data_IF_769810564045
#
_entry.id   IF_769810564045
#
_cell.length_a   1.000
_cell.length_b   1.000
_cell.length_c   1.000
_cell.angle_alpha   90.00
_cell.angle_beta   90.00
_cell.angle_gamma   90.00
#
_symmetry.space_group_name_H-M   'P 1'
#
loop_
_entity.id
_entity.type
_entity.pdbx_description
1 polymer ?
#
# COMPACT_ATOMS: atom_id res chain seq x y z
N UNK A 1 -34.68 -49.84 -8.06
CA UNK A 1 -35.18 -48.99 -9.83
C UNK A 1 -34.08 -47.82 -9.60
N UNK A 2 -33.04 -47.81 -9.46
CA UNK A 2 -32.57 -47.34 -10.92
C UNK A 2 -32.58 -46.32 -11.36
N UNK A 3 -31.12 -45.43 -11.64
CA UNK A 3 -30.52 -45.98 -12.50
C UNK A 3 -29.27 -44.36 -12.27
N UNK A 4 -28.12 -44.90 -11.63
CA UNK A 4 -27.11 -44.13 -12.29
C UNK A 4 -26.97 -43.96 -13.61
N UNK A 5 -26.16 -42.67 -14.37
CA UNK A 5 -24.97 -43.04 -15.34
C UNK A 5 -23.80 -42.52 -14.87
N UNK A 6 -22.66 -43.14 -14.58
CA UNK A 6 -21.12 -42.56 -15.21
C UNK A 6 -20.71 -41.90 -16.41
N UNK A 7 -20.34 -41.01 -16.64
CA UNK A 7 -19.69 -40.94 -17.75
C UNK A 7 -18.34 -40.01 -17.29
N UNK A 8 -17.21 -40.76 -17.40
CA UNK A 8 -15.92 -40.42 -17.68
C UNK A 8 -15.40 -39.92 -19.02
N UNK A 9 -14.61 -39.30 -19.34
CA UNK A 9 -13.83 -39.18 -20.51
C UNK A 9 -12.71 -38.17 -19.67
N UNK A 10 -11.18 -38.86 -20.07
CA UNK A 10 -10.75 -39.14 -21.25
C UNK A 10 -9.53 -38.60 -21.33
N UNK A 11 -8.53 -39.04 -20.83
CA UNK A 11 -6.74 -39.04 -20.89
C UNK A 11 -6.34 -38.72 -22.29
N UNK A 12 -5.43 -37.45 -22.46
CA UNK A 12 -4.99 -37.22 -23.44
C UNK A 12 -3.30 -37.02 -23.41
N UNK A 13 -2.40 -37.56 -23.08
CA UNK A 13 -1.32 -37.69 -22.66
C UNK A 13 -0.49 -36.57 -24.13
N UNK A 14 0.24 -35.71 -23.97
CA UNK A 14 1.21 -35.58 -25.37
C UNK A 14 2.89 -35.36 -24.50
N UNK A 15 3.57 -36.13 -24.97
CA UNK A 15 4.62 -36.28 -24.77
C UNK A 15 5.35 -35.72 -26.28
N UNK A 16 6.28 -34.63 -25.88
CA UNK A 16 6.94 -34.34 -26.98
C UNK A 16 8.40 -33.44 -26.40
N UNK A 17 9.62 -34.82 -26.23
CA UNK A 17 10.61 -35.08 -26.20
C UNK A 17 11.61 -34.42 -28.05
N UNK A 18 12.28 -33.57 -27.34
CA UNK A 18 13.36 -33.64 -28.86
C UNK A 18 14.42 -31.86 -28.27
N UNK A 19 15.55 -32.29 -27.72
CA UNK A 19 16.59 -32.67 -28.34
C UNK A 19 16.92 -32.13 -29.62
N UNK A 20 18.62 -31.19 -29.36
CA UNK A 20 19.77 -30.58 -29.99
C UNK A 20 20.07 -29.55 -28.89
N UNK A 21 21.29 -29.58 -28.50
CA UNK A 21 22.61 -30.12 -28.98
C UNK A 21 23.52 -28.51 -29.67
N UNK A 22 24.62 -28.14 -28.56
CA UNK A 22 25.46 -27.82 -29.73
C UNK A 22 26.27 -26.48 -28.88
N UNK A 23 27.16 -26.98 -28.13
CA UNK A 23 28.81 -26.56 -28.10
C UNK A 23 28.93 -25.33 -28.26
N UNK A 24 29.53 -24.67 -27.82
CA UNK A 24 30.94 -24.37 -27.48
C UNK A 24 31.26 -23.16 -28.89
N UNK A 25 32.20 -22.40 -27.73
CA UNK A 25 33.42 -22.02 -27.56
C UNK A 25 33.65 -20.52 -27.40
N UNK A 26 34.94 -20.64 -26.21
CA UNK A 26 35.82 -19.36 -25.90
C UNK A 26 36.78 -19.75 -26.77
N UNK A 27 38.11 -19.24 -26.84
CA UNK A 27 38.26 -18.55 -26.23
C UNK A 27 39.42 -17.17 -26.65
N UNK A 28 39.88 -16.09 -25.93
CA UNK A 28 41.53 -15.75 -26.36
C UNK A 28 41.26 -14.36 -26.67
N UNK A 29 42.17 -13.55 -26.30
CA UNK A 29 43.28 -13.16 -25.67
C UNK A 29 43.87 -12.11 -26.67
N UNK A 30 44.56 -11.16 -26.04
CA UNK A 30 45.52 -10.28 -26.24
C UNK A 30 45.89 -9.47 -27.03
N UNK A 31 46.21 -8.17 -26.94
CA UNK A 31 47.16 -7.62 -26.32
C UNK A 31 47.44 -6.03 -26.79
N UNK A 32 47.91 -5.73 -25.68
CA UNK A 32 49.00 -4.92 -25.69
C UNK A 32 49.60 -3.88 -26.63
N UNK A 33 49.92 -2.51 -25.74
CA UNK A 33 50.74 -1.22 -26.65
C UNK A 33 50.03 -0.19 -26.36
N UNK A 34 50.44 0.51 -25.80
CA UNK A 34 51.87 1.48 -25.71
C UNK A 34 51.42 3.29 -26.11
N UNK A 35 51.90 3.72 -25.12
CA UNK A 35 52.30 5.01 -25.06
C UNK A 35 52.36 6.19 -25.69
N UNK A 36 52.24 7.31 -25.55
CA UNK A 36 53.02 8.35 -25.31
C UNK A 36 52.13 9.87 -25.49
N UNK A 37 52.62 10.28 -24.49
CA UNK A 37 53.34 11.60 -23.89
C UNK A 37 52.29 12.77 -24.36
N UNK A 38 52.05 13.47 -23.55
CA UNK A 38 52.06 14.77 -22.87
C UNK A 38 51.98 16.04 -23.72
N UNK A 39 50.70 16.55 -23.14
CA UNK A 39 51.36 18.28 -23.22
C UNK A 39 49.93 18.89 -21.90
N UNK A 40 50.98 19.56 -21.01
CA UNK A 40 50.56 20.50 -19.75
C UNK A 40 49.48 21.41 -20.41
N UNK A 41 48.25 21.67 -19.78
CA UNK A 41 47.51 22.72 -19.99
C UNK A 41 46.61 22.87 -18.49
N UNK A 42 47.74 23.72 -17.95
CA UNK A 42 46.69 24.34 -16.43
C UNK A 42 45.83 24.97 -16.64
N UNK A 43 44.34 24.15 -16.15
CA UNK A 43 43.37 25.10 -15.28
C UNK A 43 42.51 24.02 -13.99
N UNK A 44 43.18 23.19 -13.04
CA UNK A 44 42.65 23.14 -11.63
C UNK A 44 42.80 24.22 -10.99
N UNK A 45 41.57 24.49 -10.40
CA UNK A 45 40.79 25.12 -9.18
C UNK A 45 39.22 25.59 -9.49
N UNK A 46 38.21 24.96 -9.59
CA UNK A 46 36.97 25.54 -9.20
C UNK A 46 35.89 24.43 -9.35
N UNK A 47 36.45 23.09 -8.67
CA UNK A 47 35.89 22.17 -8.07
C UNK A 47 35.72 21.75 -6.76
N UNK A 48 35.83 22.17 -6.16
CA UNK A 48 35.87 22.83 -4.58
C UNK A 48 35.03 22.60 -3.59
N UNK A 49 33.82 23.48 -4.31
CA UNK A 49 33.22 24.40 -2.68
C UNK A 49 31.50 23.74 -2.98
N UNK A 50 31.39 22.55 -3.69
CA UNK A 50 29.62 22.59 -3.43
C UNK A 50 29.58 21.04 -2.40
N UNK A 51 30.48 20.78 -1.81
CA UNK A 51 30.38 19.87 -0.59
C UNK A 51 30.40 20.18 0.92
N UNK A 52 29.21 20.96 1.28
CA UNK A 52 29.28 21.32 3.30
C UNK A 52 28.39 22.32 3.05
N UNK A 53 27.07 22.42 2.26
CA UNK A 53 25.92 23.00 3.11
C UNK A 53 25.12 21.40 3.22
N UNK A 54 25.92 21.59 4.44
CA UNK A 54 25.02 20.33 5.63
C UNK A 54 24.18 21.51 6.80
N UNK A 55 22.89 21.85 5.49
CA UNK A 55 22.19 22.73 6.18
C UNK A 55 21.77 21.83 7.46
N UNK A 56 22.18 22.53 9.01
CA UNK A 56 21.95 22.20 9.95
C UNK A 56 20.02 22.23 10.19
N UNK A 57 19.51 20.80 9.67
CA UNK A 57 18.41 21.14 9.54
C UNK A 57 17.47 21.60 11.23
N UNK A 58 16.43 21.85 11.11
CA UNK A 58 15.96 22.10 12.25
C UNK A 58 15.31 20.82 12.95
N UNK A 59 15.36 20.37 14.23
CA UNK A 59 14.54 18.93 14.43
C UNK A 59 13.22 18.96 14.12
N UNK A 60 12.68 20.17 13.83
CA UNK A 60 11.53 19.70 13.46
C UNK A 60 11.26 19.77 11.80
N UNK A 61 12.20 20.06 11.30
CA UNK A 61 13.13 19.65 9.53
C UNK A 61 12.90 17.97 9.13
N UNK A 62 13.95 17.25 10.54
CA UNK A 62 14.61 16.29 9.96
C UNK A 62 13.31 15.28 10.39
N UNK A 63 12.25 15.62 11.66
CA UNK A 63 11.04 14.73 11.54
C UNK A 63 10.34 14.56 10.70
N UNK A 64 10.18 15.82 10.09
CA UNK A 64 8.64 16.18 8.84
C UNK A 64 9.49 15.18 7.80
N UNK A 65 11.00 15.06 7.32
CA UNK A 65 11.54 14.53 6.18
C UNK A 65 11.13 12.61 6.65
N UNK A 66 11.51 12.38 7.89
CA UNK A 66 11.71 11.02 8.36
C UNK A 66 10.23 10.87 8.37
N UNK A 67 8.75 11.47 8.68
CA UNK A 67 7.79 11.19 8.53
C UNK A 67 7.23 11.02 6.99
N UNK A 68 7.58 12.29 6.17
CA UNK A 68 7.23 12.04 4.48
C UNK A 68 7.83 10.69 4.00
N UNK A 69 8.78 9.99 4.31
CA UNK A 69 9.22 9.24 3.56
C UNK A 69 8.40 7.87 4.17
N UNK A 70 7.50 8.02 5.13
CA UNK A 70 7.17 6.86 5.74
C UNK A 70 5.44 7.33 5.09
N UNK A 71 5.31 8.16 4.41
CA UNK A 71 3.85 8.28 4.25
C UNK A 71 3.16 7.36 2.80
N UNK A 72 2.12 6.69 2.83
CA UNK A 72 1.85 5.95 1.94
C UNK A 72 0.99 7.39 0.87
N UNK A 73 1.52 7.41 -0.30
CA UNK A 73 0.96 7.73 -1.19
C UNK A 73 -1.03 7.75 -1.76
N UNK A 74 -0.86 6.14 -1.51
CA UNK A 74 -1.95 5.55 -2.07
C UNK A 74 -3.02 5.54 -1.88
N UNK A 75 -3.36 6.58 -0.74
CA UNK A 75 -4.60 6.67 0.29
C UNK A 75 -5.44 7.15 -0.53
N UNK A 76 -6.70 6.67 -0.52
CA UNK A 76 -8.02 7.84 -0.95
C UNK A 76 -8.25 8.83 -0.01
N UNK A 77 -8.86 10.15 -0.19
CA UNK A 77 -9.21 11.16 0.90
C UNK A 77 -10.35 10.46 1.38
N UNK A 78 -10.14 10.41 2.37
CA UNK A 78 -11.41 10.24 3.46
C UNK A 78 -11.97 10.78 4.00
N UNK A 79 -13.38 11.21 3.89
CA UNK A 79 -14.10 12.22 5.05
C UNK A 79 -14.67 11.45 6.01
N UNK A 80 -15.29 12.02 7.14
CA UNK A 80 -15.90 11.12 8.08
C UNK A 80 -17.42 11.34 7.75
N UNK A 81 -18.12 10.17 8.35
CA UNK A 81 -19.01 9.62 7.85
C UNK A 81 -19.23 8.91 6.76
N UNK A 82 -17.87 8.44 5.72
CA UNK A 82 -17.67 7.86 4.78
C UNK A 82 -17.99 6.40 5.16
N UNK A 83 -18.72 5.32 3.77
CA UNK A 83 -18.75 3.79 4.43
C UNK A 83 -17.40 3.74 3.73
N UNK A 84 -16.49 2.80 4.33
CA UNK A 84 -15.02 2.24 3.87
C UNK A 84 -15.03 1.11 3.99
N UNK A 85 -14.24 0.50 3.07
CA UNK A 85 -13.88 -0.69 3.09
C UNK A 85 -12.00 -1.26 3.89
N UNK A 86 -11.23 -1.45 5.00
CA UNK A 86 -10.46 -1.37 5.12
C UNK A 86 -9.76 -2.53 4.97
N UNK A 87 -8.99 -2.94 4.35
CA UNK A 87 -7.72 -4.43 4.16
C UNK A 87 -7.09 -4.65 5.33
N UNK A 88 -7.03 -4.85 6.67
CA UNK A 88 -6.25 -5.34 7.36
C UNK A 88 -5.55 -6.85 7.13
N UNK A 89 -4.32 -6.28 6.99
CA UNK A 89 -3.14 -7.58 6.98
C UNK A 89 -3.26 -8.23 8.67
N UNK A 90 -3.35 -9.82 8.75
CA UNK A 90 -3.55 -10.21 9.74
C UNK A 90 -2.32 -11.74 9.05
N UNK A 91 -1.21 -11.36 10.44
CA UNK A 91 -0.25 -12.82 10.29
C UNK A 91 -0.57 -13.82 11.41
N UNK A 92 -0.92 -14.91 10.89
CA UNK A 92 -0.81 -16.45 11.79
C UNK A 92 0.24 -17.28 11.67
N UNK A 93 0.97 -17.25 12.53
CA UNK A 93 2.26 -17.97 12.24
C UNK A 93 3.15 -17.75 10.90
N UNK A 94 2.99 -18.78 9.59
CA UNK A 94 3.92 -18.59 8.80
C UNK A 94 3.02 -17.87 7.46
N UNK A 95 1.62 -17.66 7.95
CA UNK A 95 0.56 -17.51 6.09
C UNK A 95 0.29 -16.19 6.96
N UNK A 96 0.05 -14.73 6.18
CA UNK A 96 -0.54 -13.61 5.79
C UNK A 96 -1.79 -13.96 5.57
N UNK A 97 -2.57 -13.03 5.51
CA UNK A 97 -4.35 -12.86 5.43
C UNK A 97 -4.82 -11.15 5.25
N UNK A 98 -5.38 -10.89 4.28
CA UNK A 98 -5.88 -9.70 4.07
C UNK A 98 -7.49 -10.31 4.56
N UNK A 99 -8.03 -9.53 5.55
CA UNK A 99 -9.44 -9.47 6.44
C UNK A 99 -10.10 -7.86 6.08
N UNK A 100 -10.81 -8.23 5.23
CA UNK A 100 -11.45 -6.93 4.80
C UNK A 100 -12.50 -6.01 6.30
N UNK A 101 -12.89 -5.29 6.88
CA UNK A 101 -13.39 -4.34 7.64
C UNK A 101 -14.57 -3.07 6.87
N UNK A 102 -15.51 -3.52 6.87
CA UNK A 102 -16.54 -1.94 6.28
C UNK A 102 -17.15 -1.84 7.46
N UNK A 103 -17.17 -0.55 7.16
CA UNK A 103 -17.91 0.37 8.04
C UNK A 103 -17.87 1.94 7.95
N UNK A 104 -18.38 2.26 8.72
CA UNK A 104 -18.65 3.97 8.73
C UNK A 104 -17.45 4.71 9.64
N UNK A 105 -16.97 5.42 8.81
CA UNK A 105 -16.10 6.97 9.67
C UNK A 105 -16.67 7.24 10.26
N UNK A 106 -16.59 7.16 12.04
CA UNK A 106 -17.01 8.22 12.66
C UNK A 106 -15.98 9.80 13.20
N UNK A 107 -14.70 9.09 13.33
CA UNK A 107 -14.16 10.52 13.80
C UNK A 107 -12.44 9.77 12.55
N UNK A 108 -11.87 11.32 12.40
CA UNK A 108 -10.42 11.26 12.05
C UNK A 108 -9.45 12.04 12.97
N UNK A 109 -8.49 12.07 13.46
CA UNK A 109 -8.06 12.26 14.30
C UNK A 109 -6.14 12.31 13.71
N UNK A 110 -5.47 13.26 13.89
CA UNK A 110 -3.86 13.55 13.89
C UNK A 110 -3.97 13.83 12.44
N UNK A 111 -2.71 14.17 11.85
CA UNK A 111 -1.92 14.23 10.67
C UNK A 111 -0.80 13.24 10.36
N UNK A 112 -0.51 13.95 8.88
CA UNK A 112 0.74 13.40 8.77
C UNK A 112 0.86 11.54 9.05
N UNK A 113 2.10 11.07 9.32
CA UNK A 113 2.24 9.77 10.13
C UNK A 113 1.47 8.84 10.66
N UNK A 114 1.17 9.97 11.89
CA UNK A 114 -0.19 9.39 12.92
C UNK A 114 -1.70 9.93 12.75
N UNK A 115 -1.91 9.75 10.85
CA UNK A 115 -3.49 10.07 10.54
C UNK A 115 -4.38 8.38 11.05
N UNK A 116 -5.20 8.85 11.86
CA UNK A 116 -6.40 7.80 12.26
C UNK A 116 -7.39 8.37 12.03
N UNK A 117 -8.12 6.84 11.66
CA UNK A 117 -9.85 6.87 11.22
C UNK A 117 -10.31 6.05 12.20
N UNK A 118 -11.38 6.32 13.34
CA UNK A 118 -12.25 5.44 14.11
C UNK A 118 -13.35 4.99 13.01
N UNK A 119 -13.74 3.71 12.58
CA UNK A 119 -14.61 2.72 11.95
C UNK A 119 -15.35 2.14 12.60
N UNK A 120 -16.99 2.53 12.59
CA UNK A 120 -18.01 1.47 13.55
C UNK A 120 -18.44 0.76 12.52
N UNK A 121 -18.43 -0.30 12.64
CA UNK A 121 -19.56 -1.24 12.18
C UNK A 121 -20.55 -1.89 13.40
N UNK A 122 -21.63 -2.18 12.61
CA UNK A 122 -22.41 -3.28 13.31
C UNK A 122 -22.79 -4.14 12.88
N UNK A 123 -22.11 -5.48 14.16
CA UNK A 123 -22.42 -6.86 13.64
C UNK A 123 -23.08 -7.94 14.74
N UNK A 124 -23.68 -8.20 14.45
CA UNK A 124 -25.04 -8.93 15.30
C UNK A 124 -25.49 -8.17 16.13
N UNK A 125 -26.25 -6.92 15.55
CA UNK A 125 -26.64 -6.21 16.46
C UNK A 125 -25.97 -5.23 17.50
N UNK A 126 -24.79 -5.71 17.79
CA UNK A 126 -23.56 -5.26 18.08
C UNK A 126 -23.21 -4.13 17.93
N UNK A 127 -22.64 -2.68 18.37
CA UNK A 127 -21.34 -1.56 17.82
C UNK A 127 -20.48 -1.95 17.99
N UNK A 128 -19.77 -2.18 17.11
CA UNK A 128 -17.88 -3.03 17.49
C UNK A 128 -16.99 -1.34 16.40
N UNK A 129 -16.30 -0.63 17.06
CA UNK A 129 -15.76 0.25 16.56
C UNK A 129 -14.08 0.14 16.72
N UNK A 130 -13.12 0.12 15.79
CA UNK A 130 -11.90 -0.20 15.02
C UNK A 130 -11.37 1.20 14.82
N UNK A 131 -9.86 1.76 15.94
CA UNK A 131 -9.49 2.54 15.26
C UNK A 131 -8.20 2.13 14.13
N UNK A 132 -8.04 2.69 13.34
CA UNK A 132 -7.10 2.42 12.29
C UNK A 132 -5.86 3.51 11.84
N UNK A 133 -4.98 3.32 12.22
CA UNK A 133 -4.05 4.26 11.68
C UNK A 133 -3.05 3.57 9.63
N UNK A 134 -3.83 5.04 9.09
CA UNK A 134 -3.86 4.90 7.81
C UNK A 134 -1.87 4.24 6.93
N UNK A 135 -1.63 4.80 8.11
CA UNK A 135 -0.04 4.44 7.36
C UNK A 135 0.92 3.36 7.45
N UNK A 136 -0.24 2.98 9.06
CA UNK A 136 0.45 1.75 8.86
C UNK A 136 1.05 0.52 8.27
N UNK A 137 1.69 -0.52 8.53
CA UNK A 137 1.87 -1.82 7.46
C UNK A 137 0.91 -2.61 7.84
N UNK A 138 -0.07 -2.49 8.86
CA UNK A 138 -1.23 -3.11 8.56
C UNK A 138 -2.42 -3.32 7.85
N UNK A 139 -2.22 -2.09 7.65
CA UNK A 139 -3.46 -1.44 6.83
C UNK A 139 -2.84 -1.72 5.12
N UNK A 140 -3.46 -3.15 4.15
CA UNK A 140 -3.11 -3.04 3.38
C UNK A 140 -4.00 -2.12 1.78
N UNK A 141 -5.01 -2.17 1.74
CA UNK A 141 -5.59 -0.98 1.57
C UNK A 141 -6.95 -0.39 2.00
N UNK A 142 -7.31 0.61 1.58
CA UNK A 142 -8.57 1.19 1.55
C UNK A 142 -9.14 2.04 0.83
N UNK A 143 -10.20 1.95 0.63
CA UNK A 143 -11.46 1.70 0.03
C UNK A 143 -12.63 2.25 0.07
N UNK A 144 -12.95 3.23 -0.33
CA UNK A 144 -14.34 4.07 -0.17
C UNK A 144 -15.50 3.38 -1.26
N UNK A 145 -16.30 3.07 -0.34
CA UNK A 145 -17.41 2.50 -0.93
C UNK A 145 -19.02 3.31 -1.41
N UNK A 146 -19.21 4.49 -0.44
CA UNK A 146 -20.01 5.72 -0.44
C UNK A 146 -19.25 6.55 0.45
N UNK A 147 -20.04 7.97 -0.30
CA UNK A 147 -19.34 8.95 0.03
C UNK A 147 -21.18 9.63 1.20
N UNK A 148 -20.94 9.78 2.29
CA UNK A 148 -21.92 10.21 3.34
C UNK A 148 -21.70 12.06 3.41
N UNK A 149 -23.44 11.77 3.30
CA UNK A 149 -23.42 13.82 3.53
C UNK A 149 -23.58 13.84 5.13
N UNK A 150 -22.34 14.18 5.69
CA UNK A 150 -22.51 14.75 7.42
C UNK A 150 -22.51 16.08 7.38
N UNK A 151 -22.82 16.71 8.73
CA UNK A 151 -22.61 18.29 9.02
C UNK A 151 -21.89 18.36 10.44
N UNK A 152 -21.21 17.21 10.90
CA UNK A 152 -20.64 17.37 12.34
C UNK A 152 -19.15 16.76 11.96
N UNK A 153 -18.02 17.12 12.24
CA UNK A 153 -16.94 16.53 12.21
C UNK A 153 -16.36 15.34 12.90
N UNK A 154 -17.26 14.89 14.22
CA UNK A 154 -17.59 13.72 14.76
C UNK A 154 -18.60 13.40 14.88
N UNK A 155 -18.80 12.16 14.72
CA UNK A 155 -20.22 11.46 14.91
C UNK A 155 -20.47 10.43 15.50
N UNK A 156 -19.94 10.73 17.06
CA UNK A 156 -20.42 10.27 17.75
C UNK A 156 -21.82 9.50 18.79
N UNK A 157 -22.35 10.26 18.39
CA UNK A 157 -24.22 10.60 18.18
C UNK A 157 -24.58 9.03 17.65
N UNK A 158 -24.07 8.17 16.98
CA UNK A 158 -23.90 6.90 16.01
C UNK A 158 -24.13 5.68 17.26
N UNK A 159 -23.42 6.38 18.25
CA UNK A 159 -23.27 5.00 19.14
C UNK A 159 -24.62 4.70 20.44
N UNK A 160 -25.15 5.83 20.22
CA UNK A 160 -26.91 6.00 21.21
C UNK A 160 -28.08 5.58 20.14
N UNK A 161 -27.34 5.33 18.48
CA UNK A 161 -28.63 5.06 17.65
C UNK A 161 -28.79 3.50 17.33
N UNK A 162 -29.42 2.94 17.11
CA UNK A 162 -29.91 1.74 16.48
C UNK A 162 -30.83 1.61 15.66
N UNK A 163 -30.45 0.60 14.00
CA UNK A 163 -31.37 -0.08 13.53
C UNK A 163 -31.08 1.35 12.17
N UNK A 164 -32.33 1.48 11.56
CA UNK A 164 -32.41 2.15 10.07
C UNK A 164 -31.43 4.04 10.68
N UNK A 165 -31.51 4.59 11.81
CA UNK A 165 -31.24 5.73 12.16
C UNK A 165 -30.23 5.70 11.90
N UNK A 166 -29.03 4.86 12.15
CA UNK A 166 -27.76 4.47 12.30
C UNK A 166 -27.01 4.64 10.46
N UNK A 167 -28.26 4.62 9.59
CA UNK A 167 -27.54 4.90 8.57
C UNK A 167 -27.52 6.42 8.23
N UNK A 168 -25.91 6.51 7.79
CA UNK A 168 -25.71 7.75 6.82
C UNK A 168 -26.56 7.85 5.82
N UNK A 169 -26.74 9.27 5.51
CA UNK A 169 -27.30 9.42 4.14
C UNK A 169 -26.14 9.38 2.48
N UNK A 170 -26.39 8.83 1.32
CA UNK A 170 -25.47 9.20 0.69
C UNK A 170 -25.55 10.48 0.04
N UNK A 171 -23.84 11.25 -0.15
CA UNK A 171 -23.80 12.39 -0.77
C UNK A 171 -23.76 12.21 -2.46
N UNK A 172 -24.17 12.93 -3.39
CA UNK A 172 -24.53 12.81 -4.34
C UNK A 172 -23.78 13.71 -5.23
N UNK A 173 -22.67 14.00 -4.98
CA UNK A 173 -21.84 14.89 -5.77
C UNK A 173 -22.43 15.10 -7.53
N UNK A 174 -22.60 16.11 -7.71
CA UNK A 174 -23.50 16.59 -8.81
C UNK A 174 -22.18 16.98 -9.85
#
# INVERSE_FOLDING_TARGET
>A
MDCVPEGGWGLSWFFGVLSGAGMAVDPLETSVDEATEATSGTTAVAEKSAVNDSRKLSAHALIKEFEDVQLKSDLPEIYVGDTVRVGVRISEGNKERVQPYEGVVIAKRHGSLNQTITVRRIFQGIGVERVFMLHSPQVASVKIERRGKVRRAKLFYLRDRVGKATRVKQRFDR
#
